data_IF_281879894327
#
_entry.id   IF_281879894327
#
_cell.length_a   1.000
_cell.length_b   1.000
_cell.length_c   1.000
_cell.angle_alpha   90.00
_cell.angle_beta   90.00
_cell.angle_gamma   90.00
#
_symmetry.space_group_name_H-M   'P 1'
#
loop_
_entity.id
_entity.type
_entity.pdbx_description
1 polymer ?
#
# COMPACT_ATOMS: atom_id res chain seq x y z
N UNK A 1 24.35 -15.26 7.53
CA UNK A 1 24.74 -13.91 7.91
C UNK A 1 22.73 -14.16 7.71
N UNK A 2 22.22 -13.66 8.92
CA UNK A 2 20.69 -13.26 8.74
C UNK A 2 20.26 -12.53 8.16
N UNK A 3 19.81 -12.29 6.88
CA UNK A 3 19.07 -10.57 6.34
C UNK A 3 18.45 -10.23 7.59
N UNK A 4 18.85 -9.07 8.02
CA UNK A 4 18.13 -7.57 8.45
C UNK A 4 16.77 -7.36 7.79
N UNK A 5 16.24 -7.91 8.22
CA UNK A 5 14.84 -7.40 7.74
C UNK A 5 14.23 -5.80 8.09
N UNK A 6 14.71 -4.58 7.60
CA UNK A 6 14.58 -3.70 7.66
C UNK A 6 13.37 -3.36 7.15
N UNK A 7 11.92 -3.23 8.55
CA UNK A 7 10.81 -2.51 8.15
C UNK A 7 10.51 -1.51 7.85
N UNK A 8 10.02 -1.36 6.17
CA UNK A 8 10.01 0.17 5.57
C UNK A 8 8.81 0.62 5.51
N UNK A 9 8.20 1.86 6.10
CA UNK A 9 6.97 2.26 6.17
C UNK A 9 6.72 3.11 5.09
N UNK A 10 7.72 4.31 4.62
CA UNK A 10 8.15 5.24 4.16
C UNK A 10 9.62 5.43 2.81
N UNK A 11 8.96 5.32 1.37
CA UNK A 11 9.53 5.65 0.33
C UNK A 11 9.43 6.38 -0.37
N UNK A 12 10.51 7.16 -0.89
CA UNK A 12 10.42 8.63 -2.10
C UNK A 12 10.45 7.61 -2.99
N UNK A 13 9.84 7.76 -4.50
CA UNK A 13 10.55 7.28 -5.58
C UNK A 13 9.80 8.41 -7.01
N UNK A 14 10.74 7.92 -7.75
CA UNK A 14 10.27 8.95 -9.13
C UNK A 14 9.71 7.92 -10.16
N UNK A 15 8.34 8.18 -10.76
CA UNK A 15 7.44 7.86 -11.63
C UNK A 15 7.48 8.74 -12.76
N UNK A 16 8.05 7.77 -14.48
CA UNK A 16 8.42 8.90 -15.39
C UNK A 16 7.48 7.45 -16.40
N UNK A 17 6.31 8.47 -16.72
CA UNK A 17 5.48 7.47 -17.53
C UNK A 17 5.80 7.73 -19.03
N UNK A 18 5.79 7.36 -20.06
CA UNK A 18 5.85 6.60 -20.83
C UNK A 18 5.95 7.69 -21.99
N UNK A 19 6.74 8.17 -22.84
CA UNK A 19 6.19 9.34 -24.12
C UNK A 19 5.73 8.73 -25.14
N UNK A 20 4.81 10.08 -25.74
CA UNK A 20 3.95 8.94 -27.03
C UNK A 20 5.09 9.08 -28.09
N UNK A 21 4.55 8.05 -28.72
CA UNK A 21 5.62 8.13 -29.84
C UNK A 21 5.30 9.04 -31.37
N UNK A 22 6.28 8.94 -32.11
CA UNK A 22 6.30 10.43 -32.76
C UNK A 22 5.47 10.24 -34.00
N UNK A 23 4.87 10.63 -35.09
CA UNK A 23 4.33 10.92 -35.78
C UNK A 23 5.24 10.61 -37.28
N UNK A 24 4.34 9.80 -38.13
CA UNK A 24 5.57 9.79 -39.22
C UNK A 24 4.91 10.81 -40.33
N UNK A 25 6.37 11.03 -41.45
CA UNK A 25 6.38 12.14 -42.33
C UNK A 25 6.51 10.74 -43.14
N UNK A 26 5.28 10.76 -44.37
CA UNK A 26 5.17 9.43 -45.17
C UNK A 26 4.66 10.10 -46.57
N UNK A 27 4.75 9.42 -47.81
CA UNK A 27 3.45 9.64 -48.95
C UNK A 27 3.86 8.46 -49.21
N UNK A 28 2.35 8.55 -50.15
CA UNK A 28 2.39 7.32 -50.75
C UNK A 28 3.51 7.07 -52.48
N UNK A 29 3.35 5.88 -52.71
CA UNK A 29 4.59 5.90 -53.61
C UNK A 29 4.16 4.27 -54.42
N UNK A 30 3.41 4.38 -55.62
CA UNK A 30 3.29 3.21 -56.23
C UNK A 30 4.47 3.18 -57.44
N UNK A 31 4.25 2.01 -58.46
CA UNK A 31 4.65 2.11 -59.41
C UNK A 31 3.67 3.01 -60.84
N UNK A 32 4.38 3.96 -61.14
CA UNK A 32 3.94 4.89 -62.22
C UNK A 32 3.13 6.26 -61.51
N UNK A 33 3.21 6.67 -59.95
CA UNK A 33 2.69 7.31 -59.17
C UNK A 33 4.08 8.23 -58.80
N UNK A 34 3.99 9.53 -60.06
CA UNK A 34 5.37 10.15 -59.24
C UNK A 34 5.53 11.10 -57.72
N UNK A 35 4.09 11.23 -57.70
CA UNK A 35 3.57 12.13 -56.11
C UNK A 35 2.49 11.59 -55.76
N UNK A 36 2.81 10.76 -54.48
CA UNK A 36 1.17 10.40 -53.85
C UNK A 36 1.37 11.14 -52.84
N UNK A 37 -0.15 10.96 -52.21
CA UNK A 37 -1.27 11.76 -51.18
C UNK A 37 0.14 11.45 -49.64
N UNK A 38 0.01 12.73 -48.61
CA UNK A 38 0.62 11.95 -47.58
C UNK A 38 -0.02 10.75 -46.80
N UNK A 39 1.00 10.04 -46.38
CA UNK A 39 0.15 8.75 -45.74
C UNK A 39 1.03 8.52 -44.78
N UNK A 40 1.83 9.30 -43.85
CA UNK A 40 2.26 9.04 -42.53
C UNK A 40 1.48 8.93 -41.86
N UNK A 41 1.49 7.74 -40.59
CA UNK A 41 1.12 7.60 -39.72
C UNK A 41 0.69 8.17 -38.26
N UNK A 42 0.03 7.97 -37.58
CA UNK A 42 0.19 8.58 -36.03
C UNK A 42 1.49 7.91 -35.35
N UNK A 43 1.88 8.49 -34.07
CA UNK A 43 2.43 7.66 -33.07
C UNK A 43 1.47 7.18 -32.12
N UNK A 44 1.98 6.68 -31.24
CA UNK A 44 1.20 4.93 -30.37
C UNK A 44 1.04 5.98 -28.80
N UNK A 45 0.46 5.81 -28.27
CA UNK A 45 0.33 6.57 -26.78
C UNK A 45 1.38 5.50 -25.87
N UNK A 46 2.07 6.59 -25.06
CA UNK A 46 2.87 6.08 -24.11
C UNK A 46 2.10 5.58 -23.20
N UNK A 47 2.90 4.34 -22.30
CA UNK A 47 2.44 3.33 -20.85
C UNK A 47 1.97 4.47 -19.59
N UNK A 48 1.22 4.07 -19.09
CA UNK A 48 0.60 4.89 -17.97
C UNK A 48 1.54 4.06 -16.61
N UNK A 49 1.48 4.29 -15.83
CA UNK A 49 1.92 3.94 -14.54
C UNK A 49 0.57 3.56 -13.47
N UNK A 50 0.00 2.65 -13.66
CA UNK A 50 -0.49 2.11 -12.23
C UNK A 50 -0.05 1.30 -10.96
N UNK A 51 -1.08 2.17 -9.76
CA UNK A 51 -0.73 1.47 -8.73
C UNK A 51 -1.55 0.03 -8.33
N UNK A 52 -1.23 -1.08 -8.19
CA UNK A 52 -2.68 -2.04 -7.17
C UNK A 52 -2.01 -2.64 -6.09
N UNK A 53 -2.44 -2.61 -4.84
CA UNK A 53 -2.66 -3.23 -4.05
C UNK A 53 -2.54 -4.94 -3.89
N UNK A 54 -1.02 -5.38 -3.56
CA UNK A 54 -1.12 -6.41 -3.70
C UNK A 54 -0.64 -7.34 -1.95
N UNK A 55 -1.97 -8.15 -1.37
CA UNK A 55 -1.77 -8.43 0.10
C UNK A 55 -0.71 -9.69 0.15
N UNK A 56 0.25 -10.08 -0.32
CA UNK A 56 1.32 -10.70 -0.20
C UNK A 56 2.44 -9.93 -0.22
N UNK A 57 2.16 -8.11 -0.23
CA UNK A 57 3.63 -7.46 0.05
C UNK A 57 2.75 -6.95 1.59
N UNK A 58 3.66 -6.86 2.28
CA UNK A 58 3.47 -6.51 4.14
C UNK A 58 4.66 -5.12 4.25
N UNK A 59 5.80 -4.62 3.56
CA UNK A 59 6.75 -3.65 3.77
C UNK A 59 7.06 -3.52 2.06
N UNK A 60 7.71 -1.47 2.08
CA UNK A 60 8.19 -0.69 0.99
C UNK A 60 9.39 -1.42 0.48
N UNK A 61 9.85 -2.31 1.66
CA UNK A 61 11.14 -2.38 1.19
C UNK A 61 12.11 -2.17 -0.04
N UNK A 62 11.76 -2.65 -1.32
CA UNK A 62 11.82 -3.04 -2.35
C UNK A 62 11.94 -1.71 -2.93
N UNK A 63 11.25 -0.54 -2.90
CA UNK A 63 10.99 0.53 -3.13
C UNK A 63 12.36 1.72 -2.52
N UNK A 64 13.13 1.32 -1.32
CA UNK A 64 14.32 1.51 -1.29
C UNK A 64 15.48 1.40 -1.93
N UNK A 65 15.24 0.15 -2.70
CA UNK A 65 16.43 0.24 -3.25
C UNK A 65 16.09 0.52 -5.06
N UNK A 66 14.46 0.42 -5.58
CA UNK A 66 14.68 0.65 -6.74
C UNK A 66 13.54 1.74 -6.45
N UNK A 67 14.36 3.19 -6.80
CA UNK A 67 13.86 4.31 -6.73
C UNK A 67 13.47 5.35 -7.69
N UNK A 68 13.23 4.47 -9.04
CA UNK A 68 12.92 4.64 -10.56
C UNK A 68 12.27 3.94 -11.15
N UNK A 69 10.89 4.03 -11.55
CA UNK A 69 10.24 3.63 -12.29
C UNK A 69 9.85 4.56 -13.21
N UNK A 70 10.04 3.97 -14.95
CA UNK A 70 9.56 4.26 -16.22
C UNK A 70 8.72 3.38 -17.04
N UNK A 71 7.84 3.98 -17.21
CA UNK A 71 6.92 3.14 -18.05
C UNK A 71 7.50 3.27 -19.50
N UNK A 72 7.54 2.28 -20.87
CA UNK A 72 7.89 2.09 -21.95
C UNK A 72 7.26 3.39 -22.69
N UNK A 73 7.68 3.71 -23.71
CA UNK A 73 7.09 4.86 -24.71
C UNK A 73 6.57 4.09 -26.01
N UNK A 74 5.54 4.98 -26.42
CA UNK A 74 4.86 4.59 -27.52
C UNK A 74 5.61 4.31 -28.64
N UNK A 75 5.33 3.48 -29.72
CA UNK A 75 5.34 3.62 -31.48
C UNK A 75 5.69 4.48 -31.99
N UNK A 76 6.28 5.24 -32.82
CA UNK A 76 6.70 5.57 -33.80
C UNK A 76 5.59 5.22 -35.00
N UNK A 77 4.88 6.16 -35.35
CA UNK A 77 3.74 6.02 -36.75
C UNK A 77 4.91 5.55 -37.78
N UNK A 78 4.32 4.87 -38.76
CA UNK A 78 4.86 4.20 -39.82
C UNK A 78 4.66 4.92 -41.73
N UNK A 79 5.10 4.55 -42.51
CA UNK A 79 4.27 4.82 -44.17
C UNK A 79 2.50 3.98 -43.93
N UNK A 80 2.12 4.10 -45.24
CA UNK A 80 0.59 3.81 -45.48
C UNK A 80 -0.30 3.94 -44.20
N UNK A 81 -0.51 4.81 -43.49
CA UNK A 81 -1.47 5.35 -42.13
C UNK A 81 -1.09 3.86 -41.42
N UNK A 82 0.24 3.49 -41.30
CA UNK A 82 0.14 2.39 -39.71
C UNK A 82 0.52 3.29 -39.20
N UNK A 83 0.03 2.92 -37.45
CA UNK A 83 0.42 3.97 -36.66
C UNK A 83 0.75 3.24 -35.77
N UNK A 84 2.12 3.91 -34.72
CA UNK A 84 3.14 3.47 -33.64
C UNK A 84 1.89 2.24 -32.84
N UNK A 85 2.61 1.58 -32.38
CA UNK A 85 2.16 0.15 -31.34
C UNK A 85 1.82 1.33 -29.56
N UNK A 86 0.47 1.39 -29.10
CA UNK A 86 0.66 2.09 -27.96
C UNK A 86 1.20 0.76 -27.27
N UNK A 87 1.70 1.44 -26.03
CA UNK A 87 3.07 0.81 -24.99
C UNK A 87 2.15 0.50 -24.11
N UNK A 88 2.34 -0.84 -23.17
CA UNK A 88 1.73 -1.25 -22.10
C UNK A 88 2.22 -0.18 -21.22
N UNK A 89 1.00 -0.62 -20.45
CA UNK A 89 0.44 0.29 -18.99
C UNK A 89 2.11 -0.69 -17.93
N UNK A 90 2.70 0.04 -17.11
CA UNK A 90 3.40 -0.31 -16.03
C UNK A 90 3.18 -0.71 -14.66
N UNK A 91 2.54 -1.83 -14.41
CA UNK A 91 2.14 -1.60 -12.83
C UNK A 91 2.99 -1.84 -11.78
N UNK A 92 2.57 -1.60 -10.87
CA UNK A 92 3.37 -1.17 -9.83
C UNK A 92 3.00 -1.74 -8.91
N UNK A 93 3.00 -3.04 -7.95
CA UNK A 93 2.47 -3.73 -6.79
C UNK A 93 3.16 -3.27 -5.75
N UNK A 94 2.14 -2.55 -4.42
CA UNK A 94 2.31 -2.38 -3.32
C UNK A 94 1.40 -2.70 -2.33
N UNK A 95 1.64 -3.10 -0.82
CA UNK A 95 1.05 -3.16 0.12
C UNK A 95 -0.27 -2.54 0.36
N UNK A 96 -1.34 -3.28 0.66
CA UNK A 96 -2.42 -3.29 1.31
C UNK A 96 -2.33 -1.78 2.18
N UNK A 97 -3.12 -1.15 1.73
CA UNK A 97 -3.14 0.41 2.94
C UNK A 97 -2.03 1.35 2.72
N UNK A 98 -1.74 1.26 1.53
CA UNK A 98 -0.57 2.23 0.82
C UNK A 98 -1.16 3.57 0.75
N UNK A 99 -0.58 4.73 1.18
CA UNK A 99 -1.02 6.66 0.91
C UNK A 99 0.20 6.58 0.09
N UNK A 100 -0.37 7.33 -1.47
CA UNK A 100 0.38 7.42 -2.18
C UNK A 100 0.32 9.73 -2.30
N UNK A 101 1.47 10.28 -2.09
CA UNK A 101 1.19 11.39 -1.32
C UNK A 101 2.34 12.07 -2.41
N UNK A 102 2.03 12.96 -3.00
CA UNK A 102 2.72 13.90 -3.70
C UNK A 102 3.99 14.62 -2.82
N UNK A 103 5.42 14.29 -3.73
CA UNK A 103 6.18 14.52 -2.41
C UNK A 103 6.36 15.99 -2.57
N UNK A 104 6.15 17.42 -3.00
CA UNK A 104 6.69 18.06 -3.47
C UNK A 104 5.38 18.91 -2.44
N UNK A 105 4.01 18.53 -2.22
CA UNK A 105 3.07 19.53 -1.87
C UNK A 105 2.47 18.91 -0.62
N UNK A 106 2.72 17.39 -0.62
CA UNK A 106 2.58 16.30 0.59
C UNK A 106 1.40 15.58 0.37
N UNK A 107 0.19 16.78 -0.70
CA UNK A 107 -1.24 16.25 -0.77
C UNK A 107 -1.50 14.30 -0.83
N UNK A 108 -1.96 14.01 -0.61
CA UNK A 108 -2.77 12.55 -0.90
C UNK A 108 -3.14 12.31 -2.45
N UNK A 109 -2.46 12.11 -3.29
CA UNK A 109 -2.93 11.46 -4.39
C UNK A 109 -3.78 10.55 -4.70
N UNK A 110 -3.72 9.02 -4.38
CA UNK A 110 -4.64 7.80 -3.93
C UNK A 110 -4.18 7.32 -2.70
N UNK A 111 -4.73 6.70 -2.02
CA UNK A 111 -5.36 5.53 -1.01
C UNK A 111 -5.33 4.16 -1.38
N UNK A 112 -4.84 3.39 -1.10
CA UNK A 112 -4.86 2.13 -1.88
C UNK A 112 -5.34 1.14 -0.43
N UNK A 113 -6.61 1.59 0.20
CA UNK A 113 -7.32 0.52 0.93
C UNK A 113 -7.88 -0.74 0.56
N UNK A 114 -7.77 -0.70 -0.79
CA UNK A 114 -8.44 -1.94 -1.64
C UNK A 114 -7.63 -2.30 -3.05
N UNK A 115 -8.00 -3.38 -3.53
CA UNK A 115 -7.56 -4.06 -4.79
C UNK A 115 -7.74 -3.12 -6.14
N UNK A 116 -8.34 -1.64 -5.95
CA UNK A 116 -8.65 -1.49 -7.01
C UNK A 116 -7.43 -0.70 -7.59
N UNK A 117 -7.07 -0.72 -9.49
CA UNK A 117 -5.95 -0.56 -9.66
C UNK A 117 -6.17 1.70 -9.82
N UNK A 118 -5.24 2.31 -9.60
CA UNK A 118 -5.07 3.35 -9.39
C UNK A 118 -4.09 4.04 -10.63
N UNK A 119 -4.49 4.66 -11.66
CA UNK A 119 -3.72 5.35 -12.63
C UNK A 119 -2.67 6.45 -11.37
N UNK A 120 -1.94 6.59 -11.29
CA UNK A 120 -0.66 7.99 -10.91
C UNK A 120 -0.12 8.85 -11.96
N UNK A 121 0.54 8.12 -12.96
CA UNK A 121 1.26 8.98 -13.57
C UNK A 121 0.41 8.29 -15.05
N UNK A 122 0.20 9.40 -16.09
CA UNK A 122 -0.46 9.31 -17.57
C UNK A 122 0.87 9.18 -18.58
N UNK A 123 0.80 8.66 -19.02
CA UNK A 123 1.76 8.18 -20.47
C UNK A 123 1.14 9.71 -21.87
N UNK A 124 1.88 10.04 -22.19
CA UNK A 124 2.14 11.19 -23.55
C UNK A 124 1.35 10.56 -24.96
N UNK A 125 0.76 11.40 -25.11
CA UNK A 125 -0.18 11.10 -26.60
C UNK A 125 0.79 11.14 -28.07
N UNK A 126 0.73 10.15 -28.75
CA UNK A 126 1.09 9.93 -29.67
C UNK A 126 1.18 11.32 -30.45
N UNK A 127 1.77 11.44 -31.32
CA UNK A 127 2.09 12.81 -32.26
C UNK A 127 1.43 12.15 -33.48
N UNK A 128 0.50 13.11 -34.28
CA UNK A 128 0.08 13.26 -35.33
C UNK A 128 0.72 12.94 -36.50
N UNK A 129 0.67 11.85 -37.41
CA UNK A 129 1.24 11.89 -38.74
C UNK A 129 0.89 12.86 -39.91
N UNK A 130 1.42 12.57 -41.22
CA UNK A 130 1.35 14.31 -41.62
C UNK A 130 0.24 14.27 -42.86
N UNK A 131 -0.08 12.51 -42.80
CA UNK A 131 -1.69 12.61 -43.52
C UNK A 131 -2.90 13.27 -42.82
N UNK A 132 -2.67 13.87 -41.18
CA UNK A 132 -4.15 14.56 -40.67
C UNK A 132 -3.77 15.77 -40.91
N UNK A 133 -2.51 16.39 -41.62
CA UNK A 133 -2.63 18.16 -41.86
C UNK A 133 -2.62 18.24 -43.37
N UNK A 134 -3.20 17.16 -44.27
CA UNK A 134 -3.52 17.46 -45.24
C UNK A 134 -4.43 18.29 -45.76
N UNK A 135 -4.37 19.31 -45.96
CA UNK A 135 -6.03 20.30 -46.59
C UNK A 135 -5.84 20.83 -48.17
N UNK A 136 -6.90 21.22 -48.76
CA UNK A 136 -7.30 21.19 -49.93
C UNK A 136 -6.16 22.29 -50.59
N UNK A 137 -5.75 23.51 -49.36
CA UNK A 137 -4.53 24.48 -49.53
C UNK A 137 -3.35 23.80 -49.63
N UNK A 138 -3.35 22.57 -48.32
CA UNK A 138 -1.49 22.10 -48.11
C UNK A 138 -1.81 20.72 -48.28
N UNK A 139 -1.94 20.21 -49.89
CA UNK A 139 -1.68 19.06 -50.45
C UNK A 139 -0.88 17.79 -49.77
N UNK A 140 0.52 18.30 -49.64
CA UNK A 140 1.66 17.61 -49.33
C UNK A 140 2.45 18.46 -47.99
N UNK A 141 2.05 18.15 -46.79
CA UNK A 141 2.48 18.56 -45.89
C UNK A 141 3.93 17.62 -45.60
N UNK A 142 4.89 18.12 -44.69
CA UNK A 142 6.29 17.76 -44.98
C UNK A 142 6.70 17.96 -43.49
N UNK A 143 5.75 17.92 -42.32
CA UNK A 143 6.02 17.80 -41.05
C UNK A 143 4.84 16.92 -40.00
N UNK A 144 5.22 15.90 -39.23
CA UNK A 144 4.45 15.63 -38.39
C UNK A 144 4.51 16.26 -37.02
N UNK A 145 3.54 15.53 -36.02
CA UNK A 145 3.69 16.22 -34.85
C UNK A 145 4.63 15.56 -33.45
N UNK A 146 5.57 15.64 -33.32
CA UNK A 146 6.21 14.90 -32.14
C UNK A 146 5.12 14.34 -31.22
N UNK A 147 5.45 12.96 -30.46
CA UNK A 147 4.72 12.56 -29.60
C UNK A 147 4.92 13.28 -28.49
N UNK A 148 3.51 13.46 -27.37
CA UNK A 148 3.59 14.43 -26.07
C UNK A 148 4.38 13.66 -25.01
N UNK A 149 5.37 14.20 -24.12
CA UNK A 149 5.84 13.44 -22.84
C UNK A 149 4.81 13.22 -21.73
N UNK A 150 5.13 11.96 -21.50
CA UNK A 150 4.36 11.72 -19.95
C UNK A 150 5.02 12.44 -18.89
N UNK A 151 3.92 11.97 -17.49
CA UNK A 151 3.75 12.52 -16.15
C UNK A 151 4.92 12.37 -16.08
N UNK A 152 5.76 13.06 -15.42
CA UNK A 152 6.74 13.08 -14.36
C UNK A 152 6.75 13.42 -13.10
N UNK A 153 6.79 12.72 -12.09
CA UNK A 153 5.96 12.79 -10.75
C UNK A 153 6.78 12.63 -9.57
N UNK A 154 7.18 13.44 -8.77
CA UNK A 154 7.85 12.14 -7.16
C UNK A 154 6.82 12.04 -6.10
N UNK A 155 6.64 10.87 -5.90
CA UNK A 155 5.43 10.17 -4.96
C UNK A 155 6.27 9.69 -3.91
N UNK A 156 5.45 10.10 -2.55
CA UNK A 156 6.16 9.48 -1.39
C UNK A 156 5.13 8.23 -0.75
N UNK A 157 5.30 7.30 -0.78
CA UNK A 157 4.72 5.66 -0.42
C UNK A 157 5.01 5.81 0.87
N UNK A 158 3.74 6.14 1.59
CA UNK A 158 3.67 6.00 3.29
C UNK A 158 2.52 4.30 3.50
N UNK A 159 2.76 3.59 4.26
CA UNK A 159 1.95 2.73 4.55
C UNK A 159 1.71 3.25 5.79
N UNK A 160 0.28 2.48 5.48
CA UNK A 160 -0.93 3.03 6.82
C UNK A 160 -0.70 1.90 7.92
N UNK A 161 -0.78 1.03 7.01
CA UNK A 161 -1.05 -0.58 7.91
C UNK A 161 0.23 -1.20 8.92
N UNK A 162 -0.25 -0.87 9.89
CA UNK A 162 1.20 -1.06 11.14
C UNK A 162 1.05 -2.54 11.15
N UNK A 163 0.65 -3.25 11.16
CA UNK A 163 0.42 -4.91 11.58
C UNK A 163 -0.48 -5.43 10.67
N UNK A 164 -0.19 -6.83 10.64
CA UNK A 164 -1.52 -8.12 10.21
C UNK A 164 -2.29 -8.40 11.65
N UNK A 165 -1.50 -8.56 12.84
CA UNK A 165 -2.30 -8.84 13.49
C UNK A 165 -1.62 -7.51 14.97
N UNK A 166 -2.52 -7.21 15.32
CA UNK A 166 -2.46 -6.27 16.74
C UNK A 166 -2.87 -6.75 18.19
N UNK A 167 -1.87 -6.92 19.06
CA UNK A 167 -1.87 -7.37 20.58
C UNK A 167 -2.75 -6.02 21.22
N UNK A 168 -3.43 -6.48 21.76
CA UNK A 168 -4.75 -5.78 22.69
C UNK A 168 -4.95 -6.32 24.23
N UNK A 169 -4.94 -5.93 25.50
CA UNK A 169 -5.24 -6.39 26.46
C UNK A 169 -4.56 -5.02 27.15
N UNK A 170 -4.89 -5.66 28.67
CA UNK A 170 -4.38 -4.82 29.63
C UNK A 170 -3.28 -4.88 30.13
N UNK A 171 -2.25 -3.99 30.84
CA UNK A 171 -1.01 -3.92 30.67
C UNK A 171 -0.53 -5.32 31.78
N UNK A 172 0.82 -5.77 31.68
CA UNK A 172 0.91 -7.14 32.84
C UNK A 172 1.02 -8.60 31.56
N UNK A 173 -0.43 -8.36 31.12
CA UNK A 173 -0.64 -9.60 30.81
C UNK A 173 -0.24 -10.76 29.73
N UNK A 174 1.21 -9.84 29.25
CA UNK A 174 1.62 -10.52 29.26
C UNK A 174 2.15 -10.65 27.25
N UNK A 175 1.71 -9.53 27.29
CA UNK A 175 2.06 -9.22 24.96
C UNK A 175 3.06 -9.14 24.86
N UNK A 176 4.38 -8.10 25.38
CA UNK A 176 5.47 -8.31 25.26
C UNK A 176 6.32 -9.65 25.06
N UNK A 177 5.73 -10.16 26.60
CA UNK A 177 6.33 -11.90 26.64
C UNK A 177 6.15 -12.50 25.52
N UNK A 178 4.85 -12.71 24.87
CA UNK A 178 3.93 -13.19 23.70
C UNK A 178 5.04 -12.81 22.17
N UNK A 179 5.16 -11.70 22.11
CA UNK A 179 5.68 -11.36 20.65
C UNK A 179 7.48 -11.66 20.85
N UNK A 180 7.79 -11.56 21.79
CA UNK A 180 9.29 -11.88 22.02
C UNK A 180 9.59 -13.37 21.55
N UNK A 181 8.46 -14.14 21.94
CA UNK A 181 8.58 -15.40 21.78
C UNK A 181 8.17 -16.11 20.72
N UNK A 182 6.90 -15.50 19.83
CA UNK A 182 6.37 -16.12 18.32
C UNK A 182 7.70 -15.15 17.08
N UNK A 183 8.36 -14.45 17.65
CA UNK A 183 9.14 -13.53 16.53
C UNK A 183 10.28 -14.23 15.81
N UNK A 184 9.99 -14.07 15.13
CA UNK A 184 11.15 -14.99 14.04
C UNK A 184 12.67 -14.01 14.46
N UNK A 185 12.71 -12.84 14.41
CA UNK A 185 14.17 -12.13 15.09
C UNK A 185 13.39 -11.16 16.16
N UNK A 186 14.27 -10.99 17.01
CA UNK A 186 14.58 -9.74 17.88
C UNK A 186 13.53 -8.67 17.92
N UNK A 187 11.92 -8.13 18.22
CA UNK A 187 11.06 -7.73 18.56
C UNK A 187 11.94 -6.12 18.20
N UNK A 188 11.36 -5.27 17.09
CA UNK A 188 12.04 -4.39 16.90
C UNK A 188 11.01 -2.78 17.48
N UNK A 189 11.48 -1.78 18.03
CA UNK A 189 10.76 -0.59 18.38
C UNK A 189 10.85 0.15 17.10
N UNK A 190 9.81 0.49 16.71
CA UNK A 190 9.15 1.33 15.43
C UNK A 190 8.66 2.84 15.53
N UNK A 191 9.72 3.69 15.24
CA UNK A 191 9.35 5.00 15.72
C UNK A 191 8.77 5.73 14.33
N UNK A 192 7.48 5.70 14.28
CA UNK A 192 6.56 5.99 13.10
C UNK A 192 6.46 7.73 13.38
N UNK A 193 6.71 8.34 12.23
CA UNK A 193 6.16 9.99 12.93
C UNK A 193 4.98 10.58 13.27
N UNK A 194 3.85 9.51 13.05
CA UNK A 194 2.51 9.72 13.15
C UNK A 194 2.41 9.43 14.48
N UNK A 195 2.99 8.65 15.37
CA UNK A 195 2.71 7.86 16.71
C UNK A 195 3.60 8.44 17.90
N UNK A 196 2.95 8.92 18.74
CA UNK A 196 3.17 9.21 20.15
C UNK A 196 3.41 8.06 21.24
N UNK A 197 3.26 7.12 21.00
CA UNK A 197 3.45 5.68 21.32
C UNK A 197 4.40 4.96 20.52
N UNK A 198 5.43 4.51 20.87
CA UNK A 198 6.38 3.63 20.26
C UNK A 198 5.63 2.18 20.16
N UNK A 199 5.10 1.55 18.78
CA UNK A 199 5.06 0.04 18.91
C UNK A 199 5.69 -0.75 18.84
N UNK A 200 5.85 -2.08 19.30
CA UNK A 200 7.02 -2.84 19.31
C UNK A 200 6.32 -3.67 18.17
N UNK A 201 7.19 -4.35 17.02
CA UNK A 201 7.16 -5.33 15.98
C UNK A 201 7.58 -6.45 15.79
N UNK A 202 7.36 -7.26 15.55
CA UNK A 202 7.58 -9.08 15.53
C UNK A 202 6.73 -9.02 14.38
N UNK A 203 8.11 -9.90 13.31
CA UNK A 203 7.76 -10.86 12.50
C UNK A 203 7.60 -11.92 12.63
N UNK A 204 6.66 -12.81 12.48
CA UNK A 204 6.44 -14.11 12.96
C UNK A 204 6.49 -15.17 11.17
N UNK A 205 6.93 -16.23 11.98
CA UNK A 205 7.20 -16.81 9.97
C UNK A 205 5.94 -18.22 10.70
N UNK A 206 5.08 -18.13 9.61
CA UNK A 206 4.15 -20.10 9.54
C UNK A 206 4.58 -20.60 8.56
N UNK A 207 6.09 -21.16 8.48
CA UNK A 207 6.35 -21.87 7.72
C UNK A 207 7.01 -21.34 6.01
N UNK A 208 7.26 -22.68 5.44
CA UNK A 208 8.29 -22.10 4.13
C UNK A 208 7.36 -20.76 3.00
N UNK A 209 7.95 -19.61 3.39
CA UNK A 209 7.91 -18.35 2.79
C UNK A 209 6.81 -17.66 2.98
N UNK A 210 6.08 -17.91 4.16
CA UNK A 210 5.02 -17.18 4.77
C UNK A 210 5.20 -16.60 6.37
N UNK A 211 4.98 -15.14 6.20
CA UNK A 211 5.52 -14.61 6.97
C UNK A 211 4.28 -13.59 7.30
N UNK A 212 3.62 -13.12 9.09
CA UNK A 212 2.72 -11.70 9.21
C UNK A 212 3.59 -10.92 10.54
N UNK A 213 3.33 -9.96 9.94
CA UNK A 213 4.06 -8.82 11.35
C UNK A 213 2.67 -8.47 12.01
N UNK A 214 3.14 -8.70 13.47
CA UNK A 214 2.46 -8.59 15.48
C UNK A 214 2.76 -7.46 15.45
N UNK A 215 2.01 -6.50 16.04
CA UNK A 215 2.96 -5.43 17.04
C UNK A 215 1.98 -5.46 18.28
N UNK A 216 3.05 -5.02 19.26
CA UNK A 216 2.45 -4.42 20.65
C UNK A 216 2.45 -3.40 20.73
N UNK A 217 0.74 -3.44 20.78
CA UNK A 217 0.68 -1.87 20.91
C UNK A 217 0.35 -1.43 22.68
N UNK A 218 1.48 -0.50 22.78
CA UNK A 218 0.90 -0.11 24.30
C UNK A 218 0.14 0.98 24.58
N UNK A 219 -0.64 0.92 25.47
CA UNK A 219 -1.29 1.84 26.30
C UNK A 219 -2.95 2.06 26.25
N UNK A 220 -3.64 0.58 26.44
CA UNK A 220 -4.60 0.75 27.21
C UNK A 220 -4.64 0.79 28.47
N UNK A 221 -5.14 2.45 29.05
CA UNK A 221 -5.46 2.63 30.02
C UNK A 221 -7.05 3.25 30.08
N UNK A 222 -7.95 2.88 31.68
CA UNK A 222 -9.04 3.17 31.94
C UNK A 222 -9.32 4.57 31.30
N UNK A 223 -10.13 4.78 30.10
CA UNK A 223 -10.69 6.28 29.94
C UNK A 223 -10.18 6.75 28.76
N UNK A 224 -9.84 5.59 27.87
CA UNK A 224 -8.91 5.96 26.32
C UNK A 224 -10.17 6.12 25.70
N UNK A 225 -11.55 6.26 25.41
CA UNK A 225 -12.48 7.06 24.68
C UNK A 225 -12.87 8.00 25.10
N UNK A 226 -12.39 8.51 26.11
CA UNK A 226 -12.94 9.88 27.27
C UNK A 226 -12.38 10.96 26.48
N UNK A 227 -10.99 10.71 26.06
CA UNK A 227 -9.87 11.99 25.69
C UNK A 227 -8.74 12.02 26.70
N UNK A 228 -9.24 11.11 28.00
CA UNK A 228 -8.00 12.11 28.59
C UNK A 228 -6.98 10.62 28.94
N UNK A 229 -6.34 11.54 27.78
CA UNK A 229 -4.27 10.69 27.57
C UNK A 229 -4.03 9.87 26.41
N UNK A 230 -3.00 8.73 26.63
CA UNK A 230 -2.93 8.29 25.23
C UNK A 230 -3.53 7.39 24.64
N UNK A 231 -4.81 7.30 25.32
CA UNK A 231 -6.01 6.62 24.28
C UNK A 231 -5.78 6.48 23.22
N UNK A 232 -6.43 7.77 22.58
CA UNK A 232 -6.63 7.95 21.41
C UNK A 232 -5.50 7.91 20.28
N UNK A 233 -4.14 8.13 20.63
CA UNK A 233 -3.18 7.52 19.51
C UNK A 233 -3.09 6.04 19.73
N UNK A 234 -3.34 5.49 20.44
CA UNK A 234 -3.65 3.92 20.87
C UNK A 234 -4.56 3.39 19.89
N UNK A 235 -5.84 3.83 20.22
CA UNK A 235 -6.72 3.24 19.28
C UNK A 235 -6.42 3.47 17.54
N UNK A 236 -6.02 4.51 17.36
CA UNK A 236 -5.68 4.72 15.71
C UNK A 236 -4.48 3.37 15.07
N UNK A 237 -3.76 3.15 15.92
CA UNK A 237 -2.98 2.24 16.07
C UNK A 237 -3.48 0.63 15.63
N UNK A 238 -4.59 0.64 16.44
CA UNK A 238 -5.13 -0.47 16.60
C UNK A 238 -6.35 -0.89 15.02
N UNK A 239 -6.72 0.51 14.84
CA UNK A 239 -7.04 0.97 13.32
C UNK A 239 -6.63 0.21 11.98
N UNK A 240 -5.14 0.31 12.46
CA UNK A 240 -4.54 -0.25 11.30
C UNK A 240 -3.94 -1.70 10.91
N UNK A 241 -4.42 -2.13 11.92
CA UNK A 241 -4.36 -3.85 12.25
C UNK A 241 -5.20 -4.23 11.60
N UNK A 242 -5.24 -5.37 10.96
CA UNK A 242 -6.38 -6.72 10.13
C UNK A 242 -7.00 -7.29 10.91
N UNK A 243 -6.54 -7.76 11.94
CA UNK A 243 -6.70 -9.09 13.34
C UNK A 243 -6.63 -8.40 14.68
N UNK A 244 -7.24 -8.61 15.67
CA UNK A 244 -6.75 -8.19 16.70
C UNK A 244 -6.74 -9.61 17.50
N UNK A 245 -5.35 -9.59 18.66
CA UNK A 245 -4.97 -10.97 19.14
C UNK A 245 -5.66 -10.12 20.79
N UNK A 246 -6.77 -10.54 21.19
CA UNK A 246 -6.87 -10.08 22.81
C UNK A 246 -6.37 -11.01 23.61
N UNK A 247 -5.24 -10.84 24.44
CA UNK A 247 -4.72 -11.24 25.62
C UNK A 247 -5.49 -10.95 26.75
N UNK A 248 -5.47 -11.87 27.37
CA UNK A 248 -6.48 -11.49 28.41
C UNK A 248 -5.37 -12.86 29.94
N UNK A 249 -5.00 -12.00 30.92
CA UNK A 249 -4.73 -12.51 31.84
C UNK A 249 -6.13 -13.47 32.90
N UNK A 250 -5.57 -15.05 33.03
CA UNK A 250 -6.49 -16.12 33.12
C UNK A 250 -6.19 -16.08 34.82
N UNK A 251 -4.94 -15.72 35.10
CA UNK A 251 -4.52 -15.94 36.59
C UNK A 251 -5.02 -15.18 37.87
N UNK A 252 -6.12 -14.21 37.51
CA UNK A 252 -6.26 -13.33 38.41
C UNK A 252 -5.28 -12.96 39.56
N UNK A 253 -4.21 -13.48 38.78
CA UNK A 253 -3.08 -12.82 40.17
C UNK A 253 -2.67 -11.46 40.42
N UNK A 254 -3.24 -10.16 39.57
CA UNK A 254 -3.08 -8.52 39.85
C UNK A 254 -4.79 -8.52 40.47
N UNK A 255 -5.76 -9.59 40.84
CA UNK A 255 -6.49 -9.27 41.50
C UNK A 255 -8.14 -8.48 40.42
N UNK A 256 -7.79 -9.24 38.92
CA UNK A 256 -8.71 -8.67 38.46
C UNK A 256 -9.26 -9.49 37.81
N UNK A 257 -10.97 -9.67 36.95
CA UNK A 257 -11.40 -10.75 36.89
C UNK A 257 -11.18 -10.66 35.12
N UNK A 258 -10.78 -11.85 34.61
CA UNK A 258 -10.77 -12.07 33.33
C UNK A 258 -11.79 -11.41 32.31
N UNK A 259 -13.10 -11.98 32.86
CA UNK A 259 -14.28 -11.29 32.37
C UNK A 259 -14.51 -9.75 32.07
N UNK A 260 -14.13 -9.19 33.18
CA UNK A 260 -14.57 -7.55 33.25
C UNK A 260 -13.57 -7.23 32.09
N UNK A 261 -12.30 -7.59 32.30
CA UNK A 261 -11.29 -6.96 31.65
C UNK A 261 -11.57 -7.17 29.81
N UNK A 262 -12.23 -8.10 30.03
CA UNK A 262 -12.54 -8.19 28.28
C UNK A 262 -13.65 -7.69 27.75
N UNK A 263 -14.72 -7.56 28.47
CA UNK A 263 -16.04 -6.53 28.28
C UNK A 263 -15.51 -5.47 27.97
N UNK A 264 -14.46 -4.73 29.21
CA UNK A 264 -13.76 -3.40 29.35
C UNK A 264 -13.08 -3.02 28.16
N UNK A 265 -12.17 -3.80 27.45
CA UNK A 265 -11.59 -3.43 26.40
C UNK A 265 -12.45 -3.55 24.80
N UNK A 266 -13.55 -4.62 25.15
CA UNK A 266 -14.54 -4.13 23.93
C UNK A 266 -15.56 -3.37 23.88
N UNK A 267 -15.57 -2.35 24.86
CA UNK A 267 -16.50 -1.43 25.23
C UNK A 267 -15.42 0.25 25.16
N UNK A 268 -14.01 0.17 25.27
CA UNK A 268 -13.72 1.10 24.64
C UNK A 268 -13.34 0.98 23.06
N UNK A 269 -13.24 -0.45 22.92
CA UNK A 269 -12.96 -0.18 21.20
C UNK A 269 -14.18 0.70 20.58
N UNK A 270 -15.31 0.20 20.97
CA UNK A 270 -16.42 0.53 20.37
C UNK A 270 -17.18 1.60 20.98
N UNK A 271 -16.60 2.14 22.32
CA UNK A 271 -16.77 3.92 21.98
C UNK A 271 -15.72 4.66 20.93
N UNK A 272 -14.52 4.12 20.80
CA UNK A 272 -13.96 4.79 20.00
C UNK A 272 -14.50 5.23 18.32
N UNK A 273 -14.70 3.75 17.78
CA UNK A 273 -15.15 3.05 16.37
C UNK A 273 -15.82 2.15 16.08
N UNK A 274 -17.00 2.29 15.32
CA UNK A 274 -18.02 1.36 14.52
C UNK A 274 -16.67 -0.25 13.94
N UNK A 275 -16.22 0.50 13.21
CA UNK A 275 -15.20 -0.14 12.59
C UNK A 275 -14.64 -1.20 13.48
N UNK A 276 -14.02 -0.32 14.27
CA UNK A 276 -12.72 -0.91 15.59
C UNK A 276 -13.53 -1.79 16.10
N UNK A 277 -15.00 -2.14 16.45
CA UNK A 277 -15.69 -2.98 17.46
C UNK A 277 -16.15 -4.56 16.30
N UNK A 278 -16.61 -3.89 14.97
CA UNK A 278 -16.67 -5.11 14.33
C UNK A 278 -15.22 -5.92 14.02
N UNK A 279 -14.07 -5.41 13.86
CA UNK A 279 -12.83 -6.22 13.57
C UNK A 279 -13.19 -7.60 14.08
N UNK A 280 -12.22 -8.66 13.45
CA UNK A 280 -12.09 -10.08 13.74
C UNK A 280 -11.25 -10.02 14.66
N UNK A 281 -11.97 -10.60 16.18
CA UNK A 281 -10.77 -10.81 17.17
C UNK A 281 -10.39 -12.21 17.63
N UNK A 282 -9.51 -12.38 17.89
CA UNK A 282 -9.16 -14.02 18.88
C UNK A 282 -8.57 -13.60 20.01
N UNK A 283 -9.19 -14.26 21.11
CA UNK A 283 -9.23 -14.11 22.52
C UNK A 283 -7.96 -15.50 23.23
N UNK A 284 -6.89 -14.64 23.19
CA UNK A 284 -5.82 -15.53 24.27
C UNK A 284 -5.91 -15.70 25.84
N UNK A 285 -5.83 -16.69 26.03
CA UNK A 285 -5.93 -16.58 27.68
C UNK A 285 -4.42 -17.12 27.87
N UNK A 286 -3.67 -16.03 28.61
CA UNK A 286 -2.43 -16.62 29.17
C UNK A 286 -2.69 -16.95 30.89
N UNK A 287 -1.18 -17.02 31.28
CA UNK A 287 -0.33 -17.23 32.11
C UNK A 287 -1.69 -18.50 33.36
N UNK A 288 -2.34 -19.41 32.17
CA UNK A 288 -2.89 -20.35 32.38
C UNK A 288 -1.93 -20.97 33.30
N UNK A 289 -0.66 -21.27 33.73
CA UNK A 289 -0.07 -22.16 34.39
C UNK A 289 0.07 -21.51 35.81
N UNK A 290 -0.72 -20.86 36.16
CA UNK A 290 -0.77 -19.98 37.37
C UNK A 290 -2.31 -20.01 37.75
N UNK A 291 -3.23 -20.22 37.35
CA UNK A 291 -4.44 -19.80 37.09
C UNK A 291 -4.58 -20.86 38.33
N UNK A 292 -5.54 -20.56 39.52
CA UNK A 292 -5.82 -21.93 40.28
C UNK A 292 -6.93 -22.85 39.36
N UNK A 293 -7.04 -23.90 40.10
CA UNK A 293 -7.84 -24.91 39.31
C UNK A 293 -9.54 -24.71 39.72
N UNK A 294 -9.89 -23.92 40.02
CA UNK A 294 -11.32 -24.02 39.37
C UNK A 294 -11.84 -23.48 37.96
N UNK A 295 -12.79 -24.29 37.68
CA UNK A 295 -13.02 -24.51 36.25
C UNK A 295 -13.37 -23.33 35.78
N UNK A 296 -12.59 -21.89 35.51
CA UNK A 296 -13.01 -20.96 35.08
C UNK A 296 -14.29 -21.46 33.50
N UNK A 297 -15.15 -21.12 33.22
CA UNK A 297 -15.84 -22.04 31.87
C UNK A 297 -15.56 -20.68 31.06
N UNK A 298 -14.53 -20.90 30.44
CA UNK A 298 -14.34 -19.74 29.08
C UNK A 298 -15.07 -19.98 27.98
N UNK A 299 -15.93 -20.47 28.07
CA UNK A 299 -17.39 -21.06 27.27
C UNK A 299 -17.75 -20.08 26.61
N UNK A 300 -17.75 -18.81 27.30
CA UNK A 300 -18.52 -17.61 27.60
C UNK A 300 -17.46 -16.47 26.27
N UNK A 301 -16.36 -16.66 26.44
CA UNK A 301 -15.67 -15.89 25.36
C UNK A 301 -15.90 -15.85 24.20
N UNK A 302 -16.98 -15.77 23.42
CA UNK A 302 -17.13 -16.05 22.00
C UNK A 302 -16.59 -15.00 21.31
N UNK A 303 -15.60 -14.49 20.53
CA UNK A 303 -15.83 -13.57 19.68
C UNK A 303 -16.35 -12.98 18.86
N UNK A 304 -16.83 -12.24 18.39
CA UNK A 304 -17.69 -11.95 17.26
C UNK A 304 -17.29 -11.93 16.12
#
# INVERSE_FOLDING_TARGET
>A
MAAQTNFIDIATIWLHAGKGGDGAVSFHREKFVAAGGPDGGDGGRGGDIIFVADDHLSTLMDFRYKRKYTAPEGGKGGASLCHGKNAENLIIKVPLGTVIKDAESGLVIADLSDHTPVTIAKGGRGGYGNAHFATPTRQIPKFAKPGMPGEDIQVTLELKLIADVGLIGFPNVGKSTLISTISAAKPKIANYHFTTLVPTLGVVSVGEGASFVCADIPGLIEGASEGIGLGHDFLRHVERCRLLLHVVDVSGCEGRDPKADFEQINHELAGFSAELADRPQIVLGNKCDIASPEPVSYTHLRAH
#
